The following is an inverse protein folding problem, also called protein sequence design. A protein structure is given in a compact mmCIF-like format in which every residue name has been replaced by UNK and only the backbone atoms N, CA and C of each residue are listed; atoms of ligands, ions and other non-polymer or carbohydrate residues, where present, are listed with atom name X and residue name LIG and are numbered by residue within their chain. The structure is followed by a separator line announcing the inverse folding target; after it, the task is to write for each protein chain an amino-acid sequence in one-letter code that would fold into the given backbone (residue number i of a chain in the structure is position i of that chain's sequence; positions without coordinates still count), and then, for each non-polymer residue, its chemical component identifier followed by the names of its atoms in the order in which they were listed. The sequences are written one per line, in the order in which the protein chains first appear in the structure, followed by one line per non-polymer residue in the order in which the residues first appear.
data_IF_839856970270
#
_entry.id   IF_839856970270
#
_cell.length_a   1.000
_cell.length_b   1.000
_cell.length_c   1.000
_cell.angle_alpha   90.00
_cell.angle_beta   90.00
_cell.angle_gamma   90.00
#
_symmetry.space_group_name_H-M   'P 1'
#
loop_
_entity.id
_entity.type
_entity.pdbx_description
1 polymer ?
#
# COMPACT_ATOMS: atom_id res chain seq x y z
N UNK A 1 28.01 -14.19 -15.13
CA UNK A 1 27.18 -14.18 -14.29
C UNK A 1 25.96 -14.21 -15.44
N UNK A 2 24.81 -15.01 -14.93
CA UNK A 2 23.91 -15.01 -16.33
C UNK A 2 22.97 -13.75 -16.58
N UNK A 3 22.74 -13.09 -17.21
CA UNK A 3 21.91 -12.42 -18.08
C UNK A 3 20.67 -12.42 -17.31
N UNK A 4 19.95 -14.23 -17.33
CA UNK A 4 18.59 -14.61 -16.92
C UNK A 4 18.64 -13.83 -15.26
N UNK A 5 19.32 -13.91 -14.54
CA UNK A 5 19.40 -13.24 -12.98
C UNK A 5 18.69 -11.85 -12.88
N UNK A 6 19.01 -10.66 -13.63
CA UNK A 6 19.44 -9.17 -13.79
C UNK A 6 17.58 -9.35 -13.89
N UNK A 7 16.81 -9.70 -15.10
CA UNK A 7 15.39 -9.32 -15.34
C UNK A 7 14.85 -9.83 -14.24
N UNK A 8 14.59 -11.45 -13.77
CA UNK A 8 14.08 -11.79 -12.54
C UNK A 8 14.40 -11.59 -11.50
N UNK A 9 15.09 -10.27 -11.23
CA UNK A 9 15.51 -9.97 -10.08
C UNK A 9 14.82 -8.97 -10.18
N UNK A 10 14.68 -7.19 -11.43
CA UNK A 10 14.08 -6.92 -10.72
C UNK A 10 12.17 -6.61 -11.37
N UNK A 11 11.85 -7.70 -11.40
CA UNK A 11 10.16 -8.32 -11.47
C UNK A 11 9.80 -8.64 -9.67
N UNK A 12 11.13 -9.55 -9.32
CA UNK A 12 10.50 -9.80 -7.89
C UNK A 12 11.22 -8.38 -6.89
N UNK A 13 11.51 -7.55 -7.32
CA UNK A 13 11.78 -6.61 -6.14
C UNK A 13 10.16 -5.47 -6.46
N UNK A 14 9.87 -5.24 -7.90
CA UNK A 14 8.50 -4.99 -8.06
C UNK A 14 7.12 -5.59 -7.29
N UNK A 15 7.23 -6.87 -7.16
CA UNK A 15 6.30 -7.98 -6.61
C UNK A 15 6.76 -7.46 -5.17
N UNK A 16 7.75 -7.42 -4.72
CA UNK A 16 7.68 -7.50 -3.61
C UNK A 16 7.49 -6.04 -2.61
N UNK A 17 7.69 -4.86 -3.21
CA UNK A 17 7.11 -3.45 -3.34
C UNK A 17 5.85 -3.51 -3.06
N UNK A 18 4.98 -3.88 -3.95
CA UNK A 18 3.71 -4.18 -4.25
C UNK A 18 3.46 -4.97 -2.87
N UNK A 19 3.60 -6.30 -2.41
CA UNK A 19 3.18 -6.58 -1.38
C UNK A 19 3.34 -6.38 0.45
N UNK A 20 4.33 -5.37 0.23
CA UNK A 20 4.73 -4.42 1.24
C UNK A 20 3.77 -2.99 1.23
N UNK A 21 3.51 -2.55 0.28
CA UNK A 21 2.25 -2.21 -0.14
C UNK A 21 1.55 -2.25 0.33
N UNK A 22 0.75 -3.49 -0.09
CA UNK A 22 -0.59 -3.57 1.00
C UNK A 22 -0.61 -4.36 2.04
N UNK A 23 0.85 -5.28 2.89
CA UNK A 23 0.64 -5.63 3.56
C UNK A 23 0.14 -3.72 4.93
N UNK A 24 0.68 -2.86 4.22
CA UNK A 24 0.90 -2.05 4.93
C UNK A 24 -0.27 -0.83 5.00
N UNK A 25 -1.00 -1.42 3.97
CA UNK A 25 -2.55 -0.35 3.48
C UNK A 25 -3.52 -1.58 4.17
N UNK A 26 -3.11 -2.69 4.52
CA UNK A 26 -4.48 -3.48 5.01
C UNK A 26 -4.10 -3.10 6.60
N UNK A 27 -2.96 -3.01 7.18
CA UNK A 27 -2.79 -3.01 8.60
C UNK A 27 -3.33 -1.25 8.94
N UNK A 28 -2.70 -0.47 8.00
CA UNK A 28 -3.61 0.72 7.94
C UNK A 28 -4.84 1.31 8.45
N UNK A 29 -5.83 0.29 7.31
CA UNK A 29 -7.32 0.40 7.66
C UNK A 29 -7.91 -0.26 8.38
N UNK A 30 -7.02 -1.06 8.68
CA UNK A 30 -7.98 -2.10 9.73
C UNK A 30 -7.89 -1.16 10.78
N UNK A 31 -6.38 -0.86 11.41
CA UNK A 31 -6.34 0.04 12.81
C UNK A 31 -7.38 1.11 12.94
N UNK A 32 -7.63 2.08 11.65
CA UNK A 32 -8.35 2.91 11.28
C UNK A 32 -10.17 2.35 11.90
N UNK A 33 -10.03 1.66 10.90
CA UNK A 33 -11.63 1.37 10.66
C UNK A 33 -12.75 0.30 11.40
N UNK A 34 -11.51 -0.63 12.15
CA UNK A 34 -12.05 -1.68 12.60
C UNK A 34 -11.88 -1.49 14.71
N UNK A 35 -12.42 -0.45 15.25
CA UNK A 35 -12.05 -0.30 16.43
C UNK A 35 -12.15 -2.00 16.83
N UNK A 36 -12.78 -2.56 17.21
CA UNK A 36 -13.06 -3.55 17.93
C UNK A 36 -13.84 -4.52 16.89
N UNK A 37 -13.49 -5.80 16.81
CA UNK A 37 -14.37 -7.12 16.20
C UNK A 37 -15.70 -7.51 17.12
N UNK A 38 -16.27 -7.07 17.06
CA UNK A 38 -17.74 -7.67 17.50
C UNK A 38 -18.42 -8.49 16.96
N UNK A 39 -18.54 -8.39 15.53
CA UNK A 39 -18.81 -9.71 14.37
C UNK A 39 -17.98 -10.14 13.79
N UNK A 40 -18.87 -11.59 12.79
CA UNK A 40 -17.69 -11.81 11.56
C UNK A 40 -18.09 -11.35 10.44
N UNK A 41 -18.63 -10.03 10.55
CA UNK A 41 -19.15 -9.55 9.43
C UNK A 41 -18.79 -8.22 9.56
N UNK A 42 -18.51 -6.81 8.42
CA UNK A 42 -18.66 -5.79 8.51
C UNK A 42 -19.86 -5.10 8.66
N UNK A 43 -19.98 -4.20 9.72
CA UNK A 43 -20.78 -3.14 9.23
C UNK A 43 -20.82 -2.26 8.11
N UNK A 44 -22.30 -1.75 7.88
CA UNK A 44 -22.06 -0.84 6.93
C UNK A 44 -21.12 0.22 7.06
N UNK A 45 -20.21 0.55 8.11
CA UNK A 45 -19.71 2.18 8.72
C UNK A 45 -18.47 1.73 8.32
N UNK A 46 -18.11 0.26 8.26
CA UNK A 46 -16.83 -0.16 8.59
C UNK A 46 -16.38 -0.24 7.36
N UNK A 47 -17.68 -0.98 6.55
CA UNK A 47 -17.20 -0.89 5.12
C UNK A 47 -17.01 -0.35 4.16
N UNK A 48 -17.29 1.22 4.36
CA UNK A 48 -17.65 2.64 3.96
C UNK A 48 -16.50 3.30 4.31
N UNK A 49 -15.67 2.85 5.77
CA UNK A 49 -14.71 3.78 6.13
C UNK A 49 -13.25 2.71 4.95
N UNK A 50 -13.24 1.54 5.20
CA UNK A 50 -12.42 0.87 4.20
C UNK A 50 -11.96 1.34 3.57
N UNK A 51 -13.27 1.50 2.44
CA UNK A 51 -13.36 1.60 0.98
C UNK A 51 -12.79 3.27 1.14
N UNK A 52 -13.06 4.55 1.60
CA UNK A 52 -12.29 5.53 1.79
C UNK A 52 -10.72 5.50 2.24
N UNK A 53 -11.02 4.71 3.32
CA UNK A 53 -9.67 4.13 3.57
C UNK A 53 -8.67 3.93 2.57
N UNK A 54 -8.63 2.64 1.79
CA UNK A 54 -8.01 2.43 0.47
C UNK A 54 -7.86 3.50 -0.64
N UNK A 55 -8.49 4.77 -0.77
CA UNK A 55 -8.40 5.81 -1.47
C UNK A 55 -7.82 6.27 -1.29
N UNK A 56 -7.95 7.09 0.44
CA UNK A 56 -7.11 8.42 0.87
C UNK A 56 -5.43 7.19 0.67
N UNK A 57 -5.75 6.32 1.16
CA UNK A 57 -4.05 5.76 1.46
C UNK A 57 -3.31 5.60 -0.39
N UNK A 58 -3.67 5.35 -1.47
CA UNK A 58 -3.36 5.25 -2.46
C UNK A 58 -3.27 6.60 -3.44
N UNK A 59 -3.97 7.48 -3.38
CA UNK A 59 -3.97 9.19 -3.16
C UNK A 59 -2.53 9.60 -2.62
N UNK A 60 -2.84 9.38 -1.01
CA UNK A 60 -1.57 9.91 -0.40
C UNK A 60 0.09 8.87 -0.76
N UNK A 61 0.02 7.82 -1.12
CA UNK A 61 1.20 7.12 -1.77
C UNK A 61 1.59 7.70 -2.77
N UNK A 62 0.39 8.19 -3.79
CA UNK A 62 1.08 8.30 -4.96
C UNK A 62 1.89 9.84 -4.83
N UNK A 63 1.16 10.87 -3.74
CA UNK A 63 1.80 11.96 -3.93
C UNK A 63 2.75 11.93 -2.67
N UNK A 64 3.10 11.27 -2.18
CA UNK A 64 4.53 10.65 -1.05
C UNK A 64 5.50 10.96 -2.45
N UNK A 65 5.02 9.61 -3.20
CA UNK A 65 5.95 8.94 -4.38
C UNK A 65 6.53 10.14 -5.26
N UNK A 66 5.69 11.11 -5.87
CA UNK A 66 5.98 12.10 -6.43
C UNK A 66 6.94 12.81 -5.99
N UNK A 67 6.62 13.57 -4.82
CA UNK A 67 7.74 14.60 -4.28
C UNK A 67 9.06 13.48 -3.74
N UNK A 68 8.78 12.35 -3.10
CA UNK A 68 10.25 11.91 -2.91
C UNK A 68 11.13 11.79 -4.27
N UNK A 69 10.34 11.53 -5.67
CA UNK A 69 10.82 11.83 -7.05
C UNK A 69 11.92 12.94 -6.98
N UNK A 70 10.90 13.86 -7.10
CA UNK A 70 11.17 15.31 -7.48
C UNK A 70 12.43 16.17 -6.32
N UNK A 71 12.53 15.28 -4.80
CA UNK A 71 13.70 15.53 -3.96
C UNK A 71 15.04 14.66 -4.09
N UNK A 72 14.85 14.15 -5.17
CA UNK A 72 15.91 12.92 -5.50
C UNK A 72 16.39 13.74 -6.93
N UNK A 73 15.88 14.53 -7.33
CA UNK A 73 16.47 15.63 -8.76
C UNK A 73 16.85 16.36 -8.33
N UNK A 74 16.65 17.30 -6.96
CA UNK A 74 16.54 18.56 -6.67
C UNK A 74 18.52 18.72 -6.00
N UNK A 75 18.75 17.32 -6.21
CA UNK A 75 20.46 17.03 -5.19
C UNK A 75 20.97 17.38 -7.23
#
# INVERSE_FOLDING_TARGET
MNENISKVNSTVVELLGMSDLFKRMQNTCWSKCIPDVNDSFLSVGETSCVDRCVHKYMEIHTLVGKNLQESQLSK
#
